data_IF_187085646292
#
_entry.id   IF_187085646292
#
_cell.length_a   1.000
_cell.length_b   1.000
_cell.length_c   1.000
_cell.angle_alpha   90.00
_cell.angle_beta   90.00
_cell.angle_gamma   90.00
#
_symmetry.space_group_name_H-M   'P 1'
#
loop_
_entity.id
_entity.type
_entity.pdbx_description
1 polymer ?
#
# COMPACT_ATOMS: atom_id res chain seq x y z
N UNK A 1 -19.23 5.46 12.93
CA UNK A 1 -18.16 5.15 13.29
C UNK A 1 -17.00 4.47 13.08
N UNK A 2 -16.15 4.71 12.12
CA UNK A 2 -15.33 3.70 11.62
C UNK A 2 -14.77 3.03 12.14
N UNK A 3 -14.36 1.65 12.49
CA UNK A 3 -13.66 0.63 12.98
C UNK A 3 -12.63 0.07 12.36
N UNK A 4 -11.70 0.79 12.85
CA UNK A 4 -10.09 1.06 12.19
C UNK A 4 -9.51 -0.70 12.90
N UNK A 5 -9.19 -1.33 12.21
CA UNK A 5 -7.56 -2.39 12.32
C UNK A 5 -6.40 -2.24 12.72
N UNK A 6 -5.62 -1.59 13.10
CA UNK A 6 -4.08 -1.33 12.89
C UNK A 6 -3.55 -2.76 12.58
N UNK A 7 -2.73 -2.46 11.31
CA UNK A 7 -2.31 -3.68 10.84
C UNK A 7 -0.56 -3.23 10.64
N UNK A 8 -0.20 -1.71 10.74
CA UNK A 8 1.19 -1.96 10.92
C UNK A 8 1.74 -0.42 10.99
N UNK A 9 3.08 0.14 11.31
CA UNK A 9 3.26 1.02 11.57
C UNK A 9 4.26 1.69 10.46
N UNK A 10 4.60 2.74 10.34
CA UNK A 10 5.61 3.57 9.47
C UNK A 10 6.67 3.57 10.28
N UNK A 11 7.88 2.86 9.54
CA UNK A 11 9.29 3.20 9.90
C UNK A 11 10.10 3.87 9.16
N UNK A 12 9.98 4.15 7.83
CA UNK A 12 10.96 4.83 6.69
C UNK A 12 10.17 5.12 5.70
N UNK A 13 10.24 5.81 4.84
CA UNK A 13 9.94 6.50 3.49
C UNK A 13 10.80 6.45 2.32
N UNK A 14 10.96 5.95 0.96
CA UNK A 14 11.76 5.93 -0.07
C UNK A 14 11.44 7.30 -0.90
N UNK A 15 10.57 8.24 -0.49
CA UNK A 15 10.00 9.46 -1.24
C UNK A 15 8.83 10.13 -0.68
N UNK A 16 8.05 11.35 -1.02
CA UNK A 16 7.29 11.77 0.15
C UNK A 16 5.79 11.18 -0.18
N UNK A 17 5.59 10.09 -1.26
CA UNK A 17 4.55 9.20 -1.17
C UNK A 17 5.00 7.32 -1.50
N UNK A 18 5.64 7.41 -1.42
CA UNK A 18 6.48 5.98 -1.46
C UNK A 18 7.02 5.69 0.20
N UNK A 19 6.08 4.93 0.77
CA UNK A 19 6.50 5.20 2.45
C UNK A 19 6.55 3.41 2.35
N UNK A 20 7.16 3.37 3.74
CA UNK A 20 7.91 1.56 4.40
C UNK A 20 6.76 1.59 5.48
N UNK A 21 6.35 0.13 5.92
CA UNK A 21 5.55 0.16 6.84
C UNK A 21 6.25 -0.95 7.66
N UNK A 22 6.33 -1.24 9.26
CA UNK A 22 6.17 -2.83 9.65
C UNK A 22 4.75 -3.49 10.09
N UNK A 23 4.88 -4.30 9.74
CA UNK A 23 3.31 -5.02 9.91
C UNK A 23 3.18 -5.41 10.93
N UNK A 24 2.28 -5.49 12.11
CA UNK A 24 2.13 -5.72 13.31
C UNK A 24 1.96 -7.47 13.37
N UNK A 25 2.83 -8.17 14.16
CA UNK A 25 2.84 -9.76 14.47
C UNK A 25 1.34 -10.38 14.91
N UNK A 26 0.64 -9.86 15.14
CA UNK A 26 -1.07 -10.51 15.50
C UNK A 26 -1.78 -9.98 14.25
N UNK A 27 -1.40 -9.23 13.34
CA UNK A 27 -1.80 -8.81 12.09
C UNK A 27 -1.77 -9.79 11.13
N UNK A 28 -0.85 -10.54 11.25
CA UNK A 28 -0.09 -11.76 10.55
C UNK A 28 -0.91 -12.81 10.84
N UNK A 29 -1.69 -13.03 12.12
CA UNK A 29 -2.43 -14.42 12.46
C UNK A 29 -3.50 -14.47 12.65
N UNK A 30 -4.06 -13.38 11.86
CA UNK A 30 -5.81 -13.36 11.36
C UNK A 30 -5.67 -13.76 9.96
N UNK A 31 -5.51 -14.82 9.39
CA UNK A 31 -5.84 -15.77 8.06
C UNK A 31 -4.41 -15.18 7.23
N UNK A 32 -3.36 -16.02 6.92
CA UNK A 32 -2.83 -15.77 5.81
C UNK A 32 -2.84 -15.32 4.29
N UNK A 33 -4.51 -15.57 4.06
CA UNK A 33 -4.80 -14.97 2.83
C UNK A 33 -6.03 -13.55 2.65
N UNK A 34 -5.82 -12.52 3.77
CA UNK A 34 -6.45 -11.40 3.69
C UNK A 34 -5.41 -10.72 3.21
N UNK A 35 -5.21 -10.83 1.99
CA UNK A 35 -5.01 -9.91 0.79
C UNK A 35 -4.01 -8.70 1.54
N UNK A 36 -2.33 -8.50 1.44
CA UNK A 36 -1.84 -7.50 1.59
C UNK A 36 -1.66 -6.43 0.29
N UNK A 37 -1.35 -7.16 -0.67
CA UNK A 37 -1.57 -6.34 -2.12
C UNK A 37 -2.89 -5.75 -2.71
N UNK A 38 -2.74 -4.74 -2.78
CA UNK A 38 -3.95 -3.85 -3.30
C UNK A 38 -4.65 -3.47 -2.40
N UNK A 39 -4.29 -3.48 -0.55
CA UNK A 39 -5.37 -3.60 0.55
C UNK A 39 -4.77 -1.69 0.37
N UNK A 40 -6.09 -1.50 0.72
CA UNK A 40 -6.56 0.52 0.75
C UNK A 40 -6.12 0.38 2.32
N UNK A 41 -5.36 1.19 3.15
CA UNK A 41 -4.73 1.77 4.09
C UNK A 41 -5.09 3.03 4.49
N UNK A 42 -5.68 3.62 5.45
CA UNK A 42 -5.47 4.81 5.91
C UNK A 42 -4.43 5.45 7.36
N UNK A 43 -4.04 6.31 7.40
CA UNK A 43 -3.15 6.99 8.19
C UNK A 43 -3.99 8.20 8.97
N UNK A 44 -4.75 8.11 9.95
CA UNK A 44 -5.53 9.19 10.33
C UNK A 44 -4.77 10.14 11.34
N UNK A 45 -4.96 11.04 11.01
CA UNK A 45 -4.89 12.67 11.84
C UNK A 45 -5.80 13.05 12.83
N UNK A 46 -5.81 14.27 13.28
CA UNK A 46 -6.94 15.11 13.87
C UNK A 46 -7.82 15.88 12.44
N UNK A 47 -7.07 16.24 11.95
CA UNK A 47 -8.25 17.40 10.84
C UNK A 47 -8.46 16.47 9.28
N UNK A 48 -7.66 15.01 9.28
CA UNK A 48 -6.98 14.76 7.99
C UNK A 48 -7.25 13.21 7.74
N UNK A 49 -7.49 12.53 6.79
CA UNK A 49 -7.14 11.24 7.00
C UNK A 49 -6.24 10.74 5.45
N UNK A 50 -5.20 10.34 5.59
CA UNK A 50 -4.33 9.93 4.27
C UNK A 50 -4.37 8.51 4.04
N UNK A 51 -5.14 8.61 2.44
CA UNK A 51 -5.13 7.31 1.87
C UNK A 51 -3.63 6.52 1.23
N UNK A 52 -3.55 5.38 1.76
CA UNK A 52 -2.70 4.92 0.59
C UNK A 52 -3.18 3.68 0.47
N UNK A 53 -2.52 2.91 -0.63
CA UNK A 53 -2.10 1.55 -0.89
C UNK A 53 -0.92 0.42 -0.53
N UNK A 54 -1.52 -0.76 -0.37
CA UNK A 54 0.18 -1.73 0.06
C UNK A 54 0.36 -1.96 -1.24
N UNK A 55 1.03 -1.80 -1.84
CA UNK A 55 1.48 -2.19 -3.72
C UNK A 55 2.77 -3.52 -3.30
N UNK A 56 3.85 -3.75 -2.38
CA UNK A 56 4.58 -4.20 -2.38
C UNK A 56 4.63 -4.99 -0.68
N UNK A 57 4.95 -6.64 -0.65
CA UNK A 57 5.02 -7.49 0.85
C UNK A 57 6.60 -7.92 0.97
N UNK A 58 7.66 -7.00 1.98
CA UNK A 58 8.93 -8.25 1.91
C UNK A 58 9.33 -8.87 3.21
N UNK A 59 9.39 -9.96 3.15
CA UNK A 59 9.88 -10.62 3.77
C UNK A 59 11.26 -10.26 4.54
N UNK A 60 11.48 -9.89 5.46
CA UNK A 60 13.10 -9.36 5.88
C UNK A 60 13.38 -10.43 6.92
N UNK A 61 14.44 -11.16 7.03
CA UNK A 61 15.28 -11.80 7.93
C UNK A 61 16.28 -11.23 8.41
N UNK A 62 16.75 -10.93 9.01
CA UNK A 62 17.97 -10.42 9.32
C UNK A 62 19.33 -11.46 9.57
N UNK A 63 18.57 -12.06 9.85
CA UNK A 63 19.30 -13.55 10.11
C UNK A 63 20.10 -14.30 8.82
N UNK A 64 19.51 -14.39 7.79
CA UNK A 64 19.46 -14.23 6.49
C UNK A 64 20.03 -13.35 5.42
N UNK A 65 20.01 -12.04 6.10
CA UNK A 65 20.46 -10.80 5.04
C UNK A 65 22.11 -10.77 5.37
N UNK A 66 22.83 -11.68 5.88
CA UNK A 66 24.30 -11.46 5.94
C UNK A 66 25.05 -12.79 5.37
N UNK A 67 24.07 -13.79 4.53
CA UNK A 67 25.02 -14.70 3.95
C UNK A 67 25.18 -14.29 2.26
N UNK A 68 26.70 -13.09 2.57
CA UNK A 68 27.01 -13.23 0.97
C UNK A 68 28.41 -14.14 1.39
N UNK A 69 29.39 -14.47 0.20
CA UNK A 69 30.65 -15.05 0.16
C UNK A 69 31.61 -14.61 1.52
N UNK A 70 31.81 -14.33 2.48
CA UNK A 70 32.83 -14.26 3.19
C UNK A 70 34.10 -14.47 3.53
N UNK A 71 35.50 -13.74 3.31
CA UNK A 71 36.38 -14.48 2.91
C UNK A 71 37.36 -13.96 4.43
N UNK A 72 36.46 -14.42 5.60
CA UNK A 72 36.94 -14.36 6.74
C UNK A 72 36.38 -14.68 7.84
N UNK A 73 37.28 -15.31 9.31
CA UNK A 73 35.90 -16.09 10.24
C UNK A 73 35.48 -15.21 11.44
N UNK A 74 34.42 -15.45 11.27
CA UNK A 74 33.27 -14.99 12.46
C UNK A 74 34.03 -13.82 13.66
N UNK A 75 33.57 -13.13 13.98
CA UNK A 75 34.33 -12.42 15.24
C UNK A 75 33.43 -13.28 16.37
N UNK A 76 33.59 -13.68 17.53
CA UNK A 76 32.83 -14.40 18.68
C UNK A 76 32.27 -12.63 19.46
N UNK A 77 30.70 -12.32 18.86
CA UNK A 77 30.17 -11.04 19.28
C UNK A 77 29.30 -11.86 21.36
N UNK A 78 30.14 -11.75 21.60
CA UNK A 78 29.25 -11.80 23.37
C UNK A 78 29.34 -10.29 23.28
N UNK A 79 28.76 -9.81 24.59
CA UNK A 79 26.67 -9.81 24.41
C UNK A 79 26.48 -8.13 24.79
N UNK A 80 26.54 -7.65 23.71
CA UNK A 80 26.37 -6.18 24.09
C UNK A 80 25.22 -5.26 22.85
N UNK A 81 23.71 -6.48 23.07
CA UNK A 81 22.55 -5.95 22.45
C UNK A 81 21.41 -6.21 23.54
N UNK A 82 21.10 -5.56 24.74
CA UNK A 82 20.51 -5.80 25.27
C UNK A 82 18.92 -5.03 24.81
N UNK A 83 18.22 -5.81 23.65
CA UNK A 83 16.85 -5.47 23.45
C UNK A 83 16.94 -5.15 21.54
N UNK A 84 18.04 -5.67 20.81
CA UNK A 84 17.45 -5.62 19.25
C UNK A 84 18.06 -7.45 19.17
N UNK A 85 16.59 -8.25 19.77
CA UNK A 85 16.48 -9.37 19.19
C UNK A 85 16.18 -8.85 17.35
N UNK A 86 16.79 -9.81 16.72
CA UNK A 86 16.84 -9.41 15.44
C UNK A 86 15.34 -10.08 14.87
N UNK A 87 14.62 -9.30 15.18
CA UNK A 87 13.35 -10.05 15.14
C UNK A 87 12.26 -9.91 13.60
N UNK A 88 12.32 -11.30 12.94
CA UNK A 88 11.90 -11.47 11.40
C UNK A 88 10.54 -10.55 11.03
N UNK A 89 10.10 -9.86 10.23
CA UNK A 89 9.12 -9.24 9.94
C UNK A 89 8.61 -9.24 8.43
N UNK A 90 7.27 -8.47 8.04
CA UNK A 90 6.82 -8.19 6.85
C UNK A 90 6.74 -6.65 7.04
N UNK A 91 7.88 -6.21 5.98
CA UNK A 91 7.88 -4.96 5.28
C UNK A 91 6.80 -4.30 4.54
N UNK A 92 5.81 -3.49 4.37
CA UNK A 92 5.10 -3.56 3.47
C UNK A 92 5.45 -1.93 2.64
N UNK A 93 5.33 -2.22 1.32
CA UNK A 93 5.48 -0.76 0.39
C UNK A 93 4.07 -0.45 0.12
N UNK A 94 3.71 1.21 1.07
CA UNK A 94 2.64 1.91 0.89
C UNK A 94 2.94 2.92 0.37
N UNK A 95 2.08 2.73 -1.00
CA UNK A 95 1.72 4.50 -1.99
C UNK A 95 0.90 4.97 -1.43
N UNK A 96 1.19 6.48 -1.30
CA UNK A 96 -0.13 7.69 -0.90
C UNK A 96 -0.98 7.53 -2.19
N UNK A 97 -2.23 7.58 -1.72
CA UNK A 97 -2.97 7.90 -2.70
C UNK A 97 -4.09 9.53 -2.93
N UNK A 98 -4.05 10.04 -1.21
CA UNK A 98 -4.82 11.37 -1.34
C UNK A 98 -5.51 11.18 -0.16
N UNK A 99 -6.07 12.45 0.61
CA UNK A 99 -6.46 12.93 1.39
C UNK A 99 -8.24 12.76 1.48
N UNK A 100 -8.42 12.28 2.53
CA UNK A 100 -9.49 13.10 3.40
C UNK A 100 -10.11 13.63 4.80
N UNK A 101 -10.17 15.33 3.97
CA UNK A 101 -10.35 16.57 5.37
C UNK A 101 -11.86 16.54 5.95
N UNK A 102 -10.81 16.06 7.18
CA UNK A 102 -12.69 16.72 7.94
C UNK A 102 -13.45 17.87 7.05
N UNK A 103 -14.82 17.21 7.52
CA UNK A 103 -15.68 17.53 6.75
C UNK A 103 -16.30 17.52 5.41
N UNK A 104 -15.70 15.98 5.12
CA UNK A 104 -15.39 15.03 3.85
C UNK A 104 -15.36 15.39 2.59
N UNK A 105 -14.68 16.58 2.29
CA UNK A 105 -13.82 17.04 0.84
C UNK A 105 -12.62 15.69 0.62
N UNK A 106 -12.69 14.97 -0.36
CA UNK A 106 -12.03 13.84 -0.84
C UNK A 106 -10.81 14.46 -1.88
N UNK A 107 -9.73 14.05 -1.69
CA UNK A 107 -8.22 14.85 -2.60
C UNK A 107 -7.59 13.36 -3.12
N UNK A 108 -8.04 13.23 -5.02
CA UNK A 108 -7.21 12.07 -5.01
C UNK A 108 -5.61 12.59 -5.73
N UNK A 109 -4.84 13.14 -4.85
CA UNK A 109 -3.66 13.93 -5.51
C UNK A 109 -2.67 13.70 -4.21
N UNK A 110 -1.97 13.83 -4.55
CA UNK A 110 -0.77 13.63 -3.73
C UNK A 110 -0.33 14.55 -2.27
N UNK A 111 -0.72 13.89 -1.18
CA UNK A 111 -0.89 14.31 -0.14
C UNK A 111 0.53 15.31 0.43
N UNK A 112 -0.32 16.51 0.93
CA UNK A 112 0.68 17.88 1.48
C UNK A 112 1.45 17.56 2.62
N UNK A 113 1.06 16.31 3.42
CA UNK A 113 1.80 15.94 4.47
C UNK A 113 3.00 14.96 4.73
N UNK A 114 3.63 14.93 5.38
CA UNK A 114 4.56 13.72 5.51
C UNK A 114 4.08 12.84 6.51
N UNK A 115 4.33 11.54 6.14
CA UNK A 115 3.55 11.09 7.19
C UNK A 115 4.83 10.59 8.49
N UNK A 116 4.58 10.93 9.87
CA UNK A 116 5.86 10.64 10.67
C UNK A 116 6.21 9.12 11.10
N UNK A 117 7.56 8.82 11.19
CA UNK A 117 8.21 7.16 11.65
C UNK A 117 7.03 7.17 13.18
N UNK A 118 5.85 5.93 13.16
CA UNK A 118 5.43 5.29 14.79
C UNK A 118 3.92 5.60 13.73
N UNK A 119 4.01 6.18 13.23
CA UNK A 119 2.34 6.50 12.27
C UNK A 119 1.55 5.03 12.65
N UNK A 120 0.54 4.89 12.92
CA UNK A 120 -0.32 3.64 12.98
C UNK A 120 -0.97 3.78 11.18
N UNK A 121 -0.65 2.45 10.61
CA UNK A 121 -1.56 2.18 9.34
C UNK A 121 -3.06 1.57 9.70
N UNK A 122 -3.64 1.55 9.31
CA UNK A 122 -5.18 1.03 9.55
C UNK A 122 -5.89 0.64 8.01
N UNK A 123 -6.26 -0.66 8.14
CA UNK A 123 -7.01 -1.24 7.23
C UNK A 123 -8.46 -0.58 6.96
N UNK A 124 -8.40 -0.21 5.81
CA UNK A 124 -9.88 0.27 5.31
C UNK A 124 -10.66 -0.68 4.84
N UNK A 125 -12.19 -0.55 5.39
CA UNK A 125 -13.19 -0.96 4.98
C UNK A 125 -13.97 -1.12 3.48
N UNK A 126 -14.44 -2.22 2.87
CA UNK A 126 -14.89 -1.98 1.33
C UNK A 126 -16.06 -0.38 1.37
N UNK A 127 -16.65 -0.32 2.19
CA UNK A 127 -17.47 0.80 2.37
C UNK A 127 -16.53 2.09 3.08
N UNK A 128 -15.25 2.04 3.37
CA UNK A 128 -14.47 3.13 3.46
C UNK A 128 -13.75 3.30 2.23
N UNK A 129 -13.54 2.19 1.63
CA UNK A 129 -12.47 2.45 -0.09
C UNK A 129 -13.89 3.04 -0.83
N UNK A 130 -15.17 2.22 -1.20
CA UNK A 130 -16.25 2.82 -1.92
C UNK A 130 -16.36 4.80 -1.20
N UNK A 131 -16.31 4.92 0.05
CA UNK A 131 -16.48 6.28 0.32
C UNK A 131 -15.54 7.08 -0.08
N UNK A 132 -14.09 6.54 -0.29
CA UNK A 132 -12.83 7.00 -0.92
C UNK A 132 -13.44 7.60 -2.41
N UNK A 133 -13.59 6.91 -3.11
CA UNK A 133 -14.10 6.72 -4.35
C UNK A 133 -15.36 7.62 -5.25
N UNK A 134 -16.79 7.29 -3.95
CA UNK A 134 -17.62 8.23 -3.91
C UNK A 134 -17.66 9.51 -4.17
N UNK A 135 -18.64 10.14 -5.53
CA UNK A 135 -18.54 11.79 -5.11
C UNK A 135 -20.15 12.04 -5.33
N UNK A 136 -20.85 12.97 -5.28
CA UNK A 136 -21.80 13.63 -5.12
C UNK A 136 -21.97 13.48 -6.61
N UNK A 137 -22.52 12.66 -7.31
CA UNK A 137 -23.23 12.98 -8.69
C UNK A 137 -22.78 11.59 -9.54
N UNK A 138 -22.43 10.46 -8.47
CA UNK A 138 -22.41 8.75 -9.39
C UNK A 138 -21.07 8.78 -9.75
N UNK A 139 -19.50 9.20 -10.48
CA UNK A 139 -18.79 8.94 -10.83
C UNK A 139 -17.63 8.71 -9.97
N UNK A 140 -16.78 7.26 -10.13
CA UNK A 140 -15.74 6.85 -9.77
C UNK A 140 -14.50 7.81 -10.01
N UNK A 141 -13.60 8.53 -9.14
CA UNK A 141 -12.50 9.27 -9.15
C UNK A 141 -11.39 8.29 -9.23
N UNK A 142 -10.26 8.33 -9.74
CA UNK A 142 -9.05 7.29 -9.83
C UNK A 142 -7.81 7.84 -10.22
N UNK A 143 -7.57 9.95 -9.37
CA UNK A 143 -6.79 10.30 -10.11
C UNK A 143 -5.81 9.96 -10.10
N UNK A 144 -5.24 9.32 -8.69
CA UNK A 144 -3.84 8.22 -8.51
C UNK A 144 -3.43 7.38 -9.09
N UNK A 145 -4.13 6.67 -10.58
CA UNK A 145 -3.42 5.64 -11.00
C UNK A 145 -2.80 6.10 -12.03
N UNK A 146 -2.29 6.97 -12.36
CA UNK A 146 -1.17 7.37 -13.22
C UNK A 146 0.37 7.38 -11.98
N UNK A 147 -0.17 7.36 -11.02
CA UNK A 147 0.44 7.64 -9.55
C UNK A 147 1.29 5.81 -9.82
N UNK A 148 -0.22 5.34 -9.42
CA UNK A 148 0.38 3.95 -8.75
C UNK A 148 1.29 2.93 -10.13
N UNK A 149 0.86 3.58 -11.28
CA UNK A 149 1.56 2.97 -12.54
C UNK A 149 2.97 3.65 -12.64
N UNK A 150 3.37 4.81 -11.82
CA UNK A 150 5.23 5.50 -12.01
C UNK A 150 5.68 4.87 -10.87
N UNK A 151 5.23 4.46 -9.78
CA UNK A 151 5.70 4.56 -8.27
C UNK A 151 5.88 2.82 -8.24
N UNK A 152 4.80 2.18 -8.54
CA UNK A 152 5.08 0.61 -8.33
C UNK A 152 5.77 -0.19 -8.68
N UNK A 153 6.59 0.40 -10.03
CA UNK A 153 7.53 -0.08 -10.91
C UNK A 153 6.71 -1.25 -11.70
N UNK A 154 7.79 -1.92 -11.77
CA UNK A 154 6.73 -3.55 -12.30
C UNK A 154 5.52 -3.89 -11.83
N UNK A 155 5.01 -3.70 -10.55
CA UNK A 155 3.75 -4.12 -10.31
C UNK A 155 2.68 -3.22 -10.27
N UNK A 156 2.78 -2.36 -11.18
CA UNK A 156 1.93 -1.19 -11.26
C UNK A 156 0.45 -1.71 -12.27
N UNK A 157 1.01 -2.51 -13.46
CA UNK A 157 -0.19 -2.99 -13.76
C UNK A 157 -0.65 -3.57 -12.82
N UNK A 158 -0.19 -4.89 -12.54
CA UNK A 158 -1.28 -5.61 -10.98
C UNK A 158 -2.03 -4.97 -10.38
N UNK A 159 -1.53 -4.11 -10.07
CA UNK A 159 -1.94 -3.00 -8.82
C UNK A 159 -2.98 -2.22 -9.33
N UNK A 160 -2.86 -2.21 -10.37
CA UNK A 160 -4.45 -1.00 -10.83
C UNK A 160 -5.25 -1.74 -11.12
N UNK A 161 -4.93 -3.11 -11.81
CA UNK A 161 -5.77 -4.67 -11.74
C UNK A 161 -6.60 -5.14 -10.30
N UNK A 162 -5.91 -4.86 -9.75
CA UNK A 162 -6.27 -5.65 -8.00
C UNK A 162 -7.44 -4.21 -7.86
N UNK A 163 -7.06 -2.67 -7.62
CA UNK A 163 -8.20 -1.70 -7.85
C UNK A 163 -9.30 -1.88 -8.40
N UNK A 164 -9.14 -2.15 -9.59
CA UNK A 164 -10.51 -2.01 -10.49
C UNK A 164 -11.07 -3.03 -9.81
N UNK A 165 -10.90 -4.21 -9.24
CA UNK A 165 -11.29 -5.24 -9.21
C UNK A 165 -11.85 -5.12 -7.80
N UNK A 166 -11.96 -4.69 -6.81
CA UNK A 166 -12.30 -4.33 -5.68
C UNK A 166 -13.00 -3.03 -5.57
N UNK A 167 -13.17 -2.55 -7.15
CA UNK A 167 -14.35 -1.17 -6.97
C UNK A 167 -15.50 -1.54 -7.85
N UNK A 168 -14.78 -2.98 -9.30
CA UNK A 168 -16.45 -3.07 -9.61
C UNK A 168 -17.39 -3.84 -8.82
N UNK A 169 -17.32 -4.53 -7.43
CA UNK A 169 -18.04 -5.27 -6.35
C UNK A 169 -19.18 -3.85 -6.10
N UNK A 170 -18.29 -2.97 -6.22
CA UNK A 170 -19.11 -1.67 -5.12
C UNK A 170 -19.73 -0.54 -5.95
N UNK A 171 -19.31 -0.54 -7.22
CA UNK A 171 -19.64 0.88 -8.18
C UNK A 171 -21.00 0.34 -9.09
N UNK A 172 -21.36 1.83 -9.69
CA UNK A 172 -22.68 2.01 -10.68
C UNK A 172 -22.17 1.04 -11.57
N UNK A 173 -23.77 0.79 -13.05
CA UNK A 173 -23.10 0.35 -14.24
C UNK A 173 -22.36 1.13 -15.37
N UNK A 174 -22.31 2.15 -15.06
CA UNK A 174 -21.86 3.17 -15.90
C UNK A 174 -20.27 3.01 -15.20
N UNK A 175 -19.50 3.06 -14.60
CA UNK A 175 -18.29 2.85 -14.25
C UNK A 175 -17.72 1.61 -14.45
N UNK A 176 -18.53 0.37 -14.43
CA UNK A 176 -18.28 -1.06 -14.93
C UNK A 176 -17.61 -0.38 -16.46
N UNK A 177 -18.18 -0.04 -17.52
CA UNK A 177 -17.81 0.25 -18.75
C UNK A 177 -16.46 1.13 -18.75
N UNK A 178 -16.41 1.89 -17.90
CA UNK A 178 -15.24 2.60 -17.90
C UNK A 178 -13.96 1.46 -17.26
N UNK A 179 -14.20 1.13 -16.17
CA UNK A 179 -13.18 0.03 -15.65
C UNK A 179 -12.79 -1.26 -16.96
N UNK A 180 -13.63 -2.44 -17.71
CA UNK A 180 -13.73 -2.35 -18.88
C UNK A 180 -12.52 -1.66 -20.09
N UNK A 181 -13.03 -0.99 -19.67
CA UNK A 181 -12.01 -0.08 -21.09
C UNK A 181 -10.51 0.33 -20.62
N UNK A 182 -10.27 0.56 -19.30
CA UNK A 182 -8.87 0.63 -18.51
C UNK A 182 -8.58 -0.92 -18.79
N UNK A 183 -8.66 -1.36 -17.99
CA UNK A 183 -8.49 -2.98 -17.85
C UNK A 183 -7.79 -3.59 -19.65
N UNK A 184 -8.72 -3.12 -20.38
CA UNK A 184 -8.16 -3.46 -22.05
C UNK A 184 -7.07 -2.79 -22.15
N UNK A 185 -6.61 -1.57 -21.94
CA UNK A 185 -6.13 -0.77 -21.81
C UNK A 185 -4.63 -1.18 -21.57
N UNK A 186 -4.67 -1.95 -20.58
CA UNK A 186 -3.53 -2.28 -19.42
C UNK A 186 -3.11 -3.68 -20.23
N UNK A 187 -3.71 -4.40 -20.70
CA UNK A 187 -3.51 -5.67 -21.08
C UNK A 187 -2.32 -5.48 -21.95
N UNK A 188 -2.78 -4.38 -23.18
CA UNK A 188 -1.87 -3.74 -24.27
C UNK A 188 -0.45 -3.61 -24.05
N UNK A 189 -0.56 -2.67 -22.70
CA UNK A 189 0.79 -2.15 -22.19
C UNK A 189 1.67 -3.52 -22.25
N UNK A 190 1.10 -4.29 -20.99
CA UNK A 190 2.09 -5.69 -20.73
C UNK A 190 2.15 -6.54 -21.71
N UNK A 191 1.61 -6.34 -22.78
CA UNK A 191 1.74 -7.25 -23.75
C UNK A 191 3.25 -6.78 -24.80
N UNK A 192 2.80 -5.25 -24.65
CA UNK A 192 4.13 -4.71 -25.49
C UNK A 192 5.25 -4.48 -24.62
N UNK A 193 5.57 -3.87 -23.32
CA UNK A 193 6.69 -4.22 -22.51
C UNK A 193 7.51 -5.28 -22.38
N UNK A 194 6.93 -6.79 -23.10
CA UNK A 194 7.76 -7.87 -22.64
C UNK A 194 8.30 -8.09 -24.28
N UNK A 195 8.60 -7.17 -25.36
CA UNK A 195 9.29 -7.61 -26.54
C UNK A 195 10.31 -6.92 -26.10
N UNK A 196 12.05 -7.22 -25.70
CA UNK A 196 13.06 -6.94 -25.90
C UNK A 196 13.45 -6.50 -27.27
N UNK A 197 13.63 -4.88 -27.65
CA UNK A 197 14.59 -4.92 -28.49
C UNK A 197 16.44 -5.07 -28.90
#
# INVERSE_FOLDING_TARGET
MWRFMTIARIIASNSHIDYVARAEENGATSDAGDQTFGQFVAMVFPEEKIVGIIYDSRLINPEFAGFGPRLGPRPSLEPFSQNSKGEKGILLGIILLGTVFHGGTIEHSIPGRIIPAGQSVEKMTADDVAAFHSLPGGKAKMHYLSSLMLYAGGLGVPLVKAVIAQLDEHCAEEDRQMFKLLERSLEWKHTFSQVPL
#
